data_IF_680316164494
#
_entry.id   IF_680316164494
#
_cell.length_a   1.000
_cell.length_b   1.000
_cell.length_c   1.000
_cell.angle_alpha   90.00
_cell.angle_beta   90.00
_cell.angle_gamma   90.00
#
_symmetry.space_group_name_H-M   'P 1'
#
loop_
_entity.id
_entity.type
_entity.pdbx_description
1 polymer ?
#
# COMPACT_ATOMS: atom_id res chain seq x y z
N UNK A 1 -31.27 5.64 2.70
CA UNK A 1 -29.42 5.91 2.51
C UNK A 1 -28.96 6.62 2.70
N UNK A 2 -29.34 7.93 2.78
CA UNK A 2 -28.58 9.15 2.96
C UNK A 2 -29.26 10.48 3.76
N UNK A 3 -29.91 9.77 4.73
CA UNK A 3 -30.33 10.36 6.15
C UNK A 3 -29.47 10.81 6.97
N UNK A 4 -29.58 11.89 6.95
CA UNK A 4 -28.20 12.46 8.58
C UNK A 4 -28.19 11.46 9.58
N UNK A 5 -29.46 11.11 10.17
CA UNK A 5 -29.58 9.44 11.38
C UNK A 5 -28.20 8.56 11.01
N UNK A 6 -27.93 8.65 9.76
CA UNK A 6 -26.90 7.35 9.12
C UNK A 6 -25.50 7.87 9.36
N UNK A 7 -25.06 9.61 10.23
CA UNK A 7 -24.12 9.86 10.25
C UNK A 7 -22.84 9.65 8.88
N UNK A 8 -23.05 9.58 7.73
CA UNK A 8 -22.29 9.32 6.44
C UNK A 8 -22.08 7.45 6.79
N UNK A 9 -22.67 6.60 7.40
CA UNK A 9 -22.64 5.56 7.67
C UNK A 9 -20.75 5.37 7.12
N UNK A 10 -19.89 5.97 8.24
CA UNK A 10 -18.58 5.38 8.49
C UNK A 10 -18.22 4.09 8.59
N UNK A 11 -17.21 3.33 8.42
CA UNK A 11 -17.10 2.01 9.15
C UNK A 11 -15.74 1.96 9.86
N UNK A 12 -15.99 1.67 11.31
CA UNK A 12 -17.33 0.90 11.37
C UNK A 12 -18.19 1.88 12.09
N UNK A 13 -19.44 1.30 12.15
CA UNK A 13 -20.73 2.40 12.46
C UNK A 13 -21.94 1.57 12.59
N UNK A 14 -22.74 2.22 13.64
CA UNK A 14 -24.43 1.89 13.63
C UNK A 14 -25.18 2.61 12.71
N UNK A 15 -24.75 3.22 11.96
CA UNK A 15 -25.22 3.67 10.77
C UNK A 15 -24.58 2.97 9.45
N UNK A 16 -23.75 2.36 9.31
CA UNK A 16 -23.88 1.56 8.94
C UNK A 16 -23.99 -0.24 8.60
N UNK A 17 -24.25 0.08 9.96
CA UNK A 17 -25.27 -1.44 10.44
C UNK A 17 -26.58 -1.39 9.93
N UNK A 18 -27.11 -0.38 10.23
CA UNK A 18 -28.43 -0.12 10.12
C UNK A 18 -28.46 0.10 8.71
N UNK A 19 -27.78 0.56 7.78
CA UNK A 19 -27.88 0.79 6.02
C UNK A 19 -28.01 -0.84 5.52
N UNK A 20 -27.13 -1.45 6.15
CA UNK A 20 -26.54 -3.19 5.67
C UNK A 20 -28.14 -4.09 5.72
N UNK A 21 -28.89 -3.30 7.22
CA UNK A 21 -30.25 -4.37 7.57
C UNK A 21 -31.06 -3.66 6.73
N UNK A 22 -31.46 -2.11 5.78
CA UNK A 22 -32.01 -1.67 5.23
C UNK A 22 -31.56 -2.38 3.68
N UNK A 23 -30.72 -2.27 3.57
CA UNK A 23 -30.61 -2.92 2.10
C UNK A 23 -30.90 -4.40 1.96
N UNK A 24 -30.65 -5.32 3.22
CA UNK A 24 -30.89 -6.71 2.75
C UNK A 24 -32.51 -7.11 2.91
N UNK A 25 -33.35 -6.21 4.21
CA UNK A 25 -34.61 -5.97 3.37
C UNK A 25 -35.09 -5.70 2.19
N UNK A 26 -34.45 -5.03 1.32
CA UNK A 26 -35.14 -4.55 0.02
C UNK A 26 -34.54 -5.74 -1.07
N UNK A 27 -33.97 -6.00 -0.64
CA UNK A 27 -32.75 -7.59 -1.54
C UNK A 27 -34.40 -8.68 -1.20
N UNK A 28 -35.04 -9.12 0.19
CA UNK A 28 -36.00 -9.94 0.46
C UNK A 28 -37.29 -9.86 0.13
N UNK A 29 -37.56 -8.62 -0.33
CA UNK A 29 -38.60 -7.82 -0.32
C UNK A 29 -38.76 -7.86 -2.22
N UNK A 30 -37.86 -8.01 -2.71
CA UNK A 30 -37.55 -8.06 -4.23
C UNK A 30 -37.71 -9.78 -4.17
N UNK A 31 -37.79 -10.35 -3.73
CA UNK A 31 -36.81 -11.76 -3.76
C UNK A 31 -36.16 -12.73 -4.59
N UNK A 32 -35.02 -11.91 -4.13
CA UNK A 32 -33.84 -11.94 -4.10
C UNK A 32 -33.93 -13.25 -2.99
N UNK A 33 -32.30 -13.97 -2.98
CA UNK A 33 -32.24 -15.11 -2.65
C UNK A 33 -31.08 -15.00 -1.83
N UNK A 34 -30.72 -14.96 -0.58
CA UNK A 34 -29.23 -14.43 0.68
C UNK A 34 -28.29 -15.75 0.06
N UNK A 35 -27.02 -15.29 -0.34
CA UNK A 35 -25.64 -15.92 -0.74
C UNK A 35 -25.23 -17.07 0.61
N UNK A 36 -25.01 -18.09 0.23
CA UNK A 36 -24.81 -19.16 1.32
C UNK A 36 -25.55 -18.92 2.44
N UNK A 37 -26.65 -18.71 2.41
CA UNK A 37 -27.64 -18.44 3.14
C UNK A 37 -27.31 -17.17 3.99
N UNK A 38 -26.83 -16.46 3.58
CA UNK A 38 -26.64 -14.95 4.34
C UNK A 38 -26.85 -14.02 3.55
N UNK A 39 -27.21 -12.93 3.94
CA UNK A 39 -27.29 -11.37 3.16
C UNK A 39 -25.90 -10.33 3.43
N UNK A 40 -25.51 -10.63 4.46
CA UNK A 40 -24.20 -9.91 4.71
C UNK A 40 -23.01 -10.58 5.04
N UNK A 41 -21.81 -9.86 4.83
CA UNK A 41 -20.49 -10.94 4.70
C UNK A 41 -19.93 -10.56 6.05
N UNK A 42 -19.45 -11.13 6.60
CA UNK A 42 -18.23 -10.71 7.83
C UNK A 42 -16.77 -10.11 7.01
N UNK A 43 -16.70 -8.95 7.09
CA UNK A 43 -15.17 -8.82 6.90
C UNK A 43 -14.45 -7.97 8.24
N UNK A 44 -13.81 -8.90 8.24
CA UNK A 44 -12.35 -8.48 9.38
C UNK A 44 -11.36 -7.30 9.28
N UNK A 45 -11.53 -6.57 10.23
CA UNK A 45 -10.68 -5.14 9.93
C UNK A 45 -9.82 -5.09 11.13
N UNK A 46 -9.11 -4.17 11.42
CA UNK A 46 -7.97 -3.92 12.64
C UNK A 46 -7.67 -1.98 11.69
N UNK A 47 -8.10 -1.58 12.99
CA UNK A 47 -7.42 -0.57 13.18
C UNK A 47 -5.41 -0.50 13.02
N UNK A 48 -4.47 0.35 12.80
CA UNK A 48 -2.89 -0.02 12.60
C UNK A 48 -2.09 1.12 13.30
N UNK A 49 -1.66 1.49 13.53
CA UNK A 49 -0.72 2.71 14.06
C UNK A 49 0.78 2.27 13.78
N UNK A 50 1.53 3.62 13.27
CA UNK A 50 2.68 3.53 13.37
C UNK A 50 3.58 3.22 15.03
N UNK A 51 4.39 2.20 14.93
CA UNK A 51 4.81 2.00 16.13
C UNK A 51 6.16 2.77 15.93
N UNK A 52 7.00 2.87 17.47
CA UNK A 52 7.79 3.82 17.83
C UNK A 52 9.02 2.89 17.51
N UNK A 53 9.23 2.16 16.98
CA UNK A 53 11.18 1.43 16.80
C UNK A 53 10.91 1.03 15.16
N UNK A 54 10.67 2.20 14.81
CA UNK A 54 10.69 2.82 13.08
C UNK A 54 12.96 2.57 12.74
N UNK A 55 12.67 2.23 11.83
CA UNK A 55 14.65 2.42 11.80
C UNK A 55 14.46 1.41 10.24
N UNK A 56 15.28 2.79 9.67
CA UNK A 56 16.20 2.30 8.36
C UNK A 56 17.71 3.18 8.37
N UNK A 57 18.39 1.72 7.92
CA UNK A 57 19.97 2.08 8.17
C UNK A 57 20.63 1.15 6.67
N UNK A 58 21.34 2.24 6.08
CA UNK A 58 21.87 1.68 4.91
C UNK A 58 23.57 1.14 5.46
N UNK A 59 24.01 0.39 5.22
CA UNK A 59 25.74 0.36 5.01
C UNK A 59 26.47 0.43 3.77
N UNK A 60 27.04 0.91 3.38
CA UNK A 60 28.09 1.50 2.46
C UNK A 60 29.41 1.39 2.98
N UNK A 61 30.19 0.79 1.62
CA UNK A 61 31.70 0.48 2.22
C UNK A 61 32.07 0.53 3.95
N UNK A 62 31.13 -0.79 4.53
CA UNK A 62 31.54 -1.00 6.01
C UNK A 62 30.74 0.51 6.41
N UNK A 63 29.98 1.23 6.52
CA UNK A 63 29.51 2.67 7.17
C UNK A 63 28.32 2.51 6.98
N UNK A 64 27.50 2.58 8.25
CA UNK A 64 26.38 2.54 8.79
C UNK A 64 25.99 4.09 8.65
N UNK A 65 24.61 4.22 7.95
CA UNK A 65 23.66 5.39 7.80
C UNK A 65 22.54 5.51 8.49
N UNK A 66 21.75 5.81 9.63
CA UNK A 66 20.42 5.88 9.85
C UNK A 66 19.66 7.17 9.50
N UNK A 67 18.30 6.72 9.00
CA UNK A 67 17.49 7.30 8.46
C UNK A 67 16.38 7.90 9.41
N UNK A 68 16.22 9.43 9.37
CA UNK A 68 15.06 9.85 9.96
C UNK A 68 13.60 9.34 9.76
N UNK A 69 12.71 8.55 10.23
CA UNK A 69 11.71 8.89 10.14
C UNK A 69 10.75 9.38 9.74
N UNK A 70 10.19 10.00 8.85
CA UNK A 70 9.07 11.29 8.24
C UNK A 70 10.04 11.97 7.57
N UNK A 71 11.12 12.63 7.68
CA UNK A 71 12.19 13.42 6.94
C UNK A 71 13.16 12.33 5.75
N UNK A 72 13.26 11.31 6.10
CA UNK A 72 14.16 10.66 5.25
C UNK A 72 13.16 9.29 4.21
N UNK A 73 12.43 8.80 5.53
CA UNK A 73 11.21 7.78 5.20
C UNK A 73 10.23 7.40 6.08
N UNK A 74 9.30 6.98 5.55
CA UNK A 74 8.00 6.56 5.66
C UNK A 74 7.22 5.31 5.48
N UNK A 75 6.81 4.50 6.18
CA UNK A 75 6.16 3.22 6.27
C UNK A 75 4.85 3.19 5.44
N UNK A 76 4.55 2.21 4.75
CA UNK A 76 3.26 2.33 3.73
C UNK A 76 2.21 1.44 4.62
N UNK A 77 1.29 1.49 5.00
CA UNK A 77 -0.07 0.94 5.69
C UNK A 77 -0.25 -0.62 5.43
N UNK A 78 0.66 -1.00 4.50
CA UNK A 78 0.54 -2.35 4.10
C UNK A 78 1.88 -3.10 4.34
N UNK A 79 2.92 -2.08 4.69
CA UNK A 79 4.42 -2.54 5.43
C UNK A 79 4.04 -3.86 6.52
N UNK A 80 4.89 -4.88 6.38
CA UNK A 80 5.08 -5.79 7.73
C UNK A 80 5.74 -5.22 8.64
N UNK A 81 5.21 -5.67 9.67
CA UNK A 81 6.15 -5.17 11.61
C UNK A 81 7.05 -6.15 11.74
N UNK A 82 8.22 -6.41 11.04
CA UNK A 82 9.44 -6.87 11.07
C UNK A 82 10.71 -6.27 11.04
N UNK A 83 11.85 -6.98 11.65
CA UNK A 83 12.98 -6.07 10.90
C UNK A 83 13.71 -7.23 9.78
N UNK A 84 13.76 -6.54 8.74
CA UNK A 84 14.93 -7.12 7.60
C UNK A 84 16.26 -6.91 7.56
N UNK A 85 16.77 -7.37 6.69
CA UNK A 85 17.98 -6.80 6.17
C UNK A 85 18.77 -7.97 4.93
N UNK A 86 19.19 -6.99 4.03
CA UNK A 86 19.43 -7.58 2.68
C UNK A 86 20.23 -6.28 2.22
N UNK A 87 21.09 -7.08 0.48
CA UNK A 87 21.37 -6.17 -0.06
C UNK A 87 20.25 -5.63 -0.97
N UNK A 88 20.78 -4.06 -1.50
CA UNK A 88 19.94 -3.74 -2.48
C UNK A 88 19.88 -3.74 -3.86
N UNK A 89 18.46 -4.04 -4.14
CA UNK A 89 18.77 -4.18 -6.32
C UNK A 89 17.41 -3.26 -6.68
N UNK A 90 18.22 -2.84 -7.42
CA UNK A 90 17.17 -1.73 -8.76
C UNK A 90 16.03 -2.43 -9.33
N UNK A 91 14.81 -2.54 -9.83
CA UNK A 91 14.08 -3.10 -10.09
C UNK A 91 13.13 -1.74 -10.98
N UNK A 92 13.36 -1.05 -11.63
CA UNK A 92 12.52 0.00 -12.15
C UNK A 92 11.20 0.81 -11.29
N UNK A 93 10.48 -0.08 -12.06
CA UNK A 93 8.78 0.31 -11.35
C UNK A 93 8.22 -0.62 -10.79
N UNK A 94 8.89 -1.71 -10.73
CA UNK A 94 8.43 -3.06 -10.07
C UNK A 94 7.18 -3.56 -10.47
N UNK A 95 7.15 -3.58 -12.59
CA UNK A 95 6.06 -3.80 -12.91
C UNK A 95 6.61 -5.26 -13.69
N UNK A 96 5.69 -6.47 -13.68
CA UNK A 96 5.40 -7.37 -14.55
C UNK A 96 4.22 -7.43 -15.89
N UNK A 97 3.80 -7.49 -16.77
CA UNK A 97 3.25 -7.42 -17.94
C UNK A 97 3.63 -7.92 -19.19
N UNK A 98 3.39 -8.95 -18.88
CA UNK A 98 3.77 -10.05 -20.32
C UNK A 98 3.11 -9.77 -21.78
N UNK A 99 1.79 -8.86 -21.79
CA UNK A 99 1.17 -8.54 -22.73
C UNK A 99 1.24 -7.44 -23.34
N UNK A 100 2.40 -6.62 -22.64
CA UNK A 100 3.19 -5.33 -22.59
C UNK A 100 4.52 -5.48 -23.47
N UNK A 101 4.83 -6.82 -23.21
CA UNK A 101 6.46 -7.35 -23.54
C UNK A 101 6.97 -6.33 -22.24
N UNK A 102 7.47 -6.25 -21.02
CA UNK A 102 7.60 -5.55 -20.07
C UNK A 102 7.38 -6.33 -18.66
N UNK A 103 8.79 -6.40 -18.12
CA UNK A 103 9.19 -6.74 -17.04
C UNK A 103 10.90 -6.07 -16.36
N UNK A 104 10.07 -5.44 -15.69
CA UNK A 104 11.11 -5.23 -14.72
C UNK A 104 11.91 -6.42 -13.98
N UNK A 105 11.49 -7.31 -13.66
CA UNK A 105 12.31 -8.15 -12.49
C UNK A 105 13.01 -9.49 -13.72
N UNK A 106 12.79 -9.12 -14.87
CA UNK A 106 13.87 -10.10 -16.17
C UNK A 106 15.58 -10.10 -15.69
N UNK A 107 15.91 -10.54 -15.99
CA UNK A 107 17.51 -10.66 -15.58
C UNK A 107 18.17 -10.25 -14.23
N UNK A 108 16.85 -10.14 -13.34
CA UNK A 108 17.26 -9.28 -11.86
C UNK A 108 16.57 -10.21 -10.99
N UNK A 109 17.81 -10.64 -10.14
CA UNK A 109 17.61 -11.24 -9.10
C UNK A 109 17.20 -10.79 -7.77
N UNK A 110 16.50 -11.23 -7.30
CA UNK A 110 15.44 -9.94 -6.25
C UNK A 110 15.32 -11.19 -4.96
N UNK A 111 15.79 -12.15 -4.77
CA UNK A 111 15.81 -13.41 -3.79
C UNK A 111 16.37 -12.84 -2.71
N UNK A 112 15.68 -12.99 -1.49
CA UNK A 112 16.88 -12.50 -0.17
C UNK A 112 16.91 -10.89 -0.05
N UNK A 113 16.66 -10.21 -1.25
CA UNK A 113 17.25 -9.07 -1.08
C UNK A 113 15.81 -7.98 -1.06
N UNK A 114 16.42 -6.63 -0.57
CA UNK A 114 15.55 -5.41 -0.83
C UNK A 114 15.52 -4.77 -2.13
N UNK A 115 14.22 -4.74 -2.49
CA UNK A 115 14.30 -4.24 -3.88
C UNK A 115 13.51 -2.92 -4.01
N UNK A 116 14.46 -2.05 -4.69
CA UNK A 116 14.46 -0.35 -4.78
C UNK A 116 13.54 -0.60 -6.03
N UNK A 117 12.52 0.03 -6.11
CA UNK A 117 11.68 0.42 -7.08
C UNK A 117 10.98 2.04 -7.39
N UNK A 118 10.77 2.72 -8.40
CA UNK A 118 9.83 3.88 -8.75
C UNK A 118 8.37 3.55 -8.41
N UNK A 119 7.75 4.70 -7.88
CA UNK A 119 6.51 4.60 -7.16
C UNK A 119 5.36 4.33 -8.53
N UNK A 120 5.52 4.61 -8.79
CA UNK A 120 4.46 5.23 -10.13
C UNK A 120 4.73 4.16 -11.45
N UNK A 121 4.50 4.62 -12.16
CA UNK A 121 4.19 4.13 -13.79
C UNK A 121 5.49 4.27 -14.72
N UNK A 122 5.81 3.89 -15.82
CA UNK A 122 6.64 4.51 -17.12
C UNK A 122 5.72 6.09 -17.40
N UNK A 123 6.17 6.62 -18.17
CA UNK A 123 5.69 7.93 -18.54
C UNK A 123 4.07 8.21 -17.67
N UNK A 124 4.18 8.35 -16.76
CA UNK A 124 3.06 8.48 -15.67
C UNK A 124 2.02 9.61 -16.15
N UNK A 125 2.70 10.49 -16.29
CA UNK A 125 2.23 12.17 -17.43
C UNK A 125 1.61 12.01 -18.51
N UNK A 126 1.66 10.93 -19.64
CA UNK A 126 1.30 10.67 -20.83
C UNK A 126 -0.02 10.02 -20.57
N UNK A 127 -1.19 10.98 -20.65
CA UNK A 127 -2.63 9.71 -20.47
C UNK A 127 -3.10 8.87 -21.53
N UNK A 128 -1.56 8.61 -22.85
CA UNK A 128 -1.78 7.85 -23.96
C UNK A 128 -0.87 6.52 -23.42
N UNK A 129 0.12 6.47 -22.49
CA UNK A 129 0.69 5.35 -22.00
C UNK A 129 -0.10 4.33 -21.70
N UNK A 130 0.76 3.32 -22.50
CA UNK A 130 0.58 2.14 -22.08
C UNK A 130 0.14 1.46 -21.17
N UNK A 131 1.01 1.96 -19.75
CA UNK A 131 0.98 1.63 -18.43
C UNK A 131 0.19 2.91 -17.55
N UNK A 132 -1.37 3.67 -18.14
CA UNK A 132 -1.79 4.94 -17.94
C UNK A 132 -2.62 3.86 -16.37
N UNK A 133 -2.08 4.41 -15.27
CA UNK A 133 -2.87 3.75 -14.19
C UNK A 133 -4.12 4.52 -13.44
N UNK A 134 -4.56 5.11 -14.06
CA UNK A 134 -6.00 5.38 -14.19
C UNK A 134 -7.32 4.54 -14.85
N UNK A 135 -6.17 3.48 -15.62
CA UNK A 135 -7.20 2.55 -16.24
C UNK A 135 -6.54 1.11 -16.17
N UNK A 136 -5.47 1.51 -15.09
CA UNK A 136 -4.98 -0.10 -14.53
C UNK A 136 -4.54 0.19 -13.14
N UNK A 137 -4.91 0.39 -12.49
CA UNK A 137 -4.67 0.94 -11.06
C UNK A 137 -4.34 -1.00 -10.38
N UNK A 138 -5.32 -1.94 -10.42
CA UNK A 138 -5.04 -3.14 -9.96
C UNK A 138 -3.90 -3.55 -10.48
N UNK A 139 -3.29 -3.39 -11.75
CA UNK A 139 -2.23 -4.01 -12.10
C UNK A 139 -0.58 -3.11 -11.94
N UNK A 140 -1.11 -2.11 -11.36
CA UNK A 140 0.26 -0.84 -11.41
C UNK A 140 0.34 -0.46 -9.63
N UNK A 141 -0.69 -0.61 -9.56
CA UNK A 141 -0.84 0.16 -7.91
C UNK A 141 0.39 -0.70 -6.93
N UNK A 142 0.43 0.14 -5.99
CA UNK A 142 1.78 -0.45 -4.80
C UNK A 142 1.14 -2.03 -4.23
N UNK A 143 0.00 -2.67 -4.04
CA UNK A 143 -0.30 -3.61 -3.66
C UNK A 143 0.05 -4.51 -4.35
N UNK A 144 0.20 -4.49 -5.76
CA UNK A 144 0.33 -4.88 -7.11
C UNK A 144 2.06 -5.57 -7.16
N UNK A 145 2.84 -3.99 -6.66
CA UNK A 145 4.15 -4.20 -6.99
C UNK A 145 4.47 -5.35 -5.53
N UNK A 146 4.15 -4.76 -4.50
CA UNK A 146 4.31 -5.36 -2.90
C UNK A 146 4.10 -6.82 -3.28
N UNK A 147 3.26 -7.39 -3.97
CA UNK A 147 2.95 -9.08 -4.46
C UNK A 147 3.69 -9.82 -5.01
N UNK A 148 4.26 -8.52 -6.12
CA UNK A 148 4.87 -9.23 -7.45
C UNK A 148 6.57 -9.05 -7.04
N UNK A 149 7.26 -8.25 -5.94
CA UNK A 149 8.28 -8.29 -5.56
C UNK A 149 8.17 -9.77 -4.28
N UNK A 150 7.42 -9.79 -3.97
CA UNK A 150 7.57 -11.49 -3.34
C UNK A 150 7.33 -12.28 -3.72
N UNK A 151 6.76 -12.49 -4.55
CA UNK A 151 6.57 -13.83 -5.40
C UNK A 151 7.80 -13.99 -6.44
N UNK A 152 8.83 -12.73 -6.45
CA UNK A 152 9.75 -12.74 -7.26
C UNK A 152 11.11 -13.30 -5.99
N UNK A 153 10.60 -13.11 -4.56
CA UNK A 153 11.47 -13.88 -3.32
C UNK A 153 11.85 -12.30 -2.76
N UNK A 154 11.65 -11.00 -2.45
CA UNK A 154 12.21 -10.39 -2.36
C UNK A 154 11.91 -10.32 -0.76
N UNK A 155 12.34 -9.76 0.38
CA UNK A 155 12.59 -9.16 1.54
C UNK A 155 11.45 -8.54 1.67
N UNK A 156 11.78 -7.18 1.09
CA UNK A 156 11.85 -5.77 1.73
C UNK A 156 11.49 -5.18 0.31
N UNK A 157 11.04 -3.79 0.45
CA UNK A 157 10.88 -2.88 -0.41
C UNK A 157 10.76 -1.51 -0.05
N UNK A 158 12.04 -0.65 -0.84
CA UNK A 158 12.05 0.43 -1.12
C UNK A 158 11.42 1.19 -2.33
N UNK A 159 10.51 2.11 -1.87
CA UNK A 159 10.14 2.88 -3.07
C UNK A 159 10.21 4.45 -2.67
N UNK A 160 10.76 4.95 -4.37
CA UNK A 160 10.98 6.17 -4.36
C UNK A 160 10.36 6.63 -5.59
N UNK A 161 10.30 8.45 -5.40
CA UNK A 161 9.19 8.48 -6.47
C UNK A 161 10.38 8.95 -7.76
N UNK A 162 10.14 8.91 -8.69
CA UNK A 162 10.53 9.19 -9.83
C UNK A 162 11.37 10.50 -10.23
N UNK A 163 12.81 10.82 -10.42
CA UNK A 163 13.03 12.20 -10.29
C UNK A 163 12.92 12.98 -11.44
N UNK A 164 12.63 12.66 -12.53
CA UNK A 164 12.41 13.25 -13.72
C UNK A 164 10.66 13.80 -13.88
N UNK A 165 9.67 13.02 -12.97
CA UNK A 165 8.15 13.34 -12.93
C UNK A 165 8.06 14.15 -12.05
N UNK A 166 9.04 14.09 -11.27
CA UNK A 166 8.33 14.56 -9.57
C UNK A 166 9.33 15.84 -9.09
N UNK A 167 8.99 16.56 -8.48
CA UNK A 167 9.49 18.45 -8.39
C UNK A 167 10.34 17.69 -6.98
N UNK A 168 9.61 16.71 -6.11
CA UNK A 168 9.87 16.63 -4.95
C UNK A 168 9.88 15.10 -4.31
N UNK A 169 11.04 14.79 -3.97
CA UNK A 169 11.08 13.47 -4.01
C UNK A 169 11.17 13.31 -1.92
N UNK A 170 10.82 13.83 -1.19
CA UNK A 170 10.57 13.67 -0.26
C UNK A 170 9.42 12.80 0.38
N UNK A 171 9.67 11.62 1.11
CA UNK A 171 8.65 11.28 1.72
C UNK A 171 7.48 11.59 2.45
N UNK A 172 6.47 11.13 2.12
CA UNK A 172 5.17 12.24 2.25
C UNK A 172 4.32 10.84 3.88
N UNK A 173 4.12 11.07 5.42
CA UNK A 173 3.48 10.51 5.67
C UNK A 173 2.02 10.22 5.82
N UNK A 174 1.71 9.58 4.51
CA UNK A 174 0.68 8.63 4.36
C UNK A 174 0.30 7.07 5.41
N UNK A 175 -0.62 6.66 5.71
CA UNK A 175 -1.77 7.66 6.13
C UNK A 175 -1.63 7.75 7.80
N UNK A 176 -0.38 7.73 8.25
CA UNK A 176 0.15 8.04 9.68
C UNK A 176 -0.57 9.23 10.04
N UNK A 177 -1.84 9.66 10.92
CA UNK A 177 -1.68 10.78 12.04
C UNK A 177 -0.25 11.04 12.75
N UNK A 178 0.08 10.25 13.61
CA UNK A 178 1.53 10.40 14.27
C UNK A 178 2.38 11.45 13.28
N UNK A 179 2.44 11.57 11.65
CA UNK A 179 3.57 12.05 11.21
C UNK A 179 2.72 13.32 10.35
N UNK A 180 1.47 13.48 10.57
CA UNK A 180 0.74 14.40 9.95
C UNK A 180 0.16 15.67 10.52
N UNK A 181 0.14 17.15 9.92
CA UNK A 181 -0.04 17.93 10.79
C UNK A 181 -1.94 18.07 10.32
N UNK A 182 -2.29 17.58 9.60
CA UNK A 182 -3.63 17.54 8.65
C UNK A 182 -4.52 16.53 9.59
N UNK A 183 -4.20 15.26 9.27
CA UNK A 183 -5.09 14.30 9.60
C UNK A 183 -5.59 13.85 11.89
N UNK A 184 -6.60 13.96 11.86
CA UNK A 184 -6.63 13.88 12.99
C UNK A 184 -6.10 12.72 14.06
N UNK A 185 -5.44 12.82 15.42
CA UNK A 185 -4.59 11.74 15.62
C UNK A 185 -5.69 10.40 16.09
N UNK A 186 -6.67 10.69 16.22
CA UNK A 186 -7.85 9.48 16.37
C UNK A 186 -8.28 8.79 14.64
N UNK A 187 -7.82 9.63 13.80
CA UNK A 187 -8.35 9.03 12.37
C UNK A 187 -7.44 7.57 12.16
N UNK A 188 -7.23 6.69 12.46
CA UNK A 188 -5.94 5.79 12.34
C UNK A 188 -6.60 4.89 10.99
N UNK A 189 -5.64 4.81 10.14
CA UNK A 189 -5.65 4.12 8.81
C UNK A 189 -6.95 2.44 9.56
N UNK A 190 -7.72 1.96 8.63
CA UNK A 190 -7.95 0.66 8.79
C UNK A 190 -7.57 -0.36 7.68
N UNK A 191 -7.65 -1.52 7.99
CA UNK A 191 -7.25 -2.62 6.75
C UNK A 191 -7.35 -3.79 7.14
N UNK A 192 -7.67 -4.76 5.81
CA UNK A 192 -8.12 -6.14 6.49
C UNK A 192 -7.31 -6.79 7.27
N UNK A 193 -7.96 -7.71 8.45
CA UNK A 193 -6.87 -8.48 8.74
C UNK A 193 -6.15 -9.26 7.95
N UNK A 194 -5.00 -9.21 7.97
CA UNK A 194 -4.36 -10.29 6.64
C UNK A 194 -3.23 -11.14 7.71
N UNK A 195 -2.93 -12.53 7.39
CA UNK A 195 -1.95 -13.04 8.05
C UNK A 195 -0.22 -11.90 7.72
N UNK A 196 0.22 -11.55 8.37
CA UNK A 196 1.69 -10.73 8.22
C UNK A 196 2.58 -11.39 7.52
N UNK A 197 2.39 -12.84 8.02
CA UNK A 197 3.80 -14.19 7.33
C UNK A 197 3.61 -13.54 5.35
N UNK A 198 2.68 -13.48 5.28
CA UNK A 198 2.75 -12.76 3.54
C UNK A 198 3.07 -11.52 2.86
N UNK A 199 3.13 -10.48 3.94
CA UNK A 199 3.42 -9.01 3.81
C UNK A 199 5.30 -8.97 4.05
N UNK A 200 5.78 -8.29 3.24
CA UNK A 200 6.98 -7.29 3.68
C UNK A 200 7.08 -6.42 3.77
N UNK A 201 8.47 -5.92 4.48
CA UNK A 201 8.46 -4.54 5.23
C UNK A 201 8.36 -3.49 3.46
N UNK A 202 7.34 -2.26 3.45
CA UNK A 202 7.77 -1.44 2.29
C UNK A 202 7.49 -0.27 3.07
N UNK A 203 8.89 0.56 2.83
CA UNK A 203 8.61 2.26 2.69
C UNK A 203 8.92 2.91 1.92
N UNK A 204 8.42 4.16 1.82
CA UNK A 204 9.15 5.35 1.00
C UNK A 204 9.78 5.98 1.12
N UNK A 205 11.33 5.93 0.82
CA UNK A 205 12.28 6.89 0.76
C UNK A 205 12.31 7.56 0.16
N UNK A 206 13.04 9.19 0.80
CA UNK A 206 13.33 10.71 0.27
C UNK A 206 15.05 9.85 -0.53
N UNK A 207 15.21 11.43 -0.99
CA UNK A 207 16.38 11.06 -1.69
C UNK A 207 17.98 11.09 -1.17
N UNK A 208 17.60 11.23 0.30
CA UNK A 208 18.66 10.99 1.19
C UNK A 208 18.97 9.48 1.27
N UNK A 209 18.07 8.73 0.83
CA UNK A 209 18.13 7.38 0.85
C UNK A 209 18.77 6.85 -0.17
#
# INVERSE_FOLDING_TARGET
LASDALLGRNTPSPGLDTAAAYIARQFQQAGLQPVRGAWTQEVRMQTIALGDSNALTLTVNGKDTAFAIKDDFVPFDMTADRLVQGDLVFAGYGITAPDLTYDDYDGVDVRGKIVVIFRHEPRENDTTSRFNSRKNADRWGMAAKVKRAREHGAVGMLVMNEPLSHMSLTPRGYPWPSLSRIIPKDALPMTLMADDTEKIPVVHVGERV
#
